data_IF_958758648301
#
_entry.id   IF_958758648301
#
_cell.length_a   1.000
_cell.length_b   1.000
_cell.length_c   1.000
_cell.angle_alpha   90.00
_cell.angle_beta   90.00
_cell.angle_gamma   90.00
#
_symmetry.space_group_name_H-M   'P 1'
#
loop_
_entity.id
_entity.type
_entity.pdbx_description
1 polymer ?
#
# COMPACT_ATOMS: atom_id res chain seq x y z
N UNK A 1 -5.23 -13.42 7.13
CA UNK A 1 -4.21 -12.59 6.75
C UNK A 1 -2.84 -12.26 6.83
N UNK A 2 -2.20 -11.78 6.08
CA UNK A 2 -0.71 -11.82 6.22
C UNK A 2 -0.89 -10.23 6.79
N UNK A 3 0.28 -9.99 7.74
CA UNK A 3 0.73 -8.64 8.07
C UNK A 3 1.32 -8.32 7.21
N UNK A 4 1.11 -7.09 6.32
CA UNK A 4 2.09 -6.87 5.38
C UNK A 4 2.57 -5.11 6.01
N UNK A 5 2.22 -4.97 7.24
CA UNK A 5 3.07 -3.94 7.84
C UNK A 5 3.12 -4.60 9.49
N UNK A 6 4.10 -4.10 10.09
CA UNK A 6 4.35 -3.97 11.76
C UNK A 6 5.18 -3.33 11.98
N UNK A 7 5.59 -2.98 13.30
CA UNK A 7 6.34 -2.14 14.03
C UNK A 7 7.16 -2.87 15.38
N UNK A 8 8.45 -2.46 15.38
CA UNK A 8 8.54 -3.03 16.95
C UNK A 8 9.06 -1.84 17.27
N UNK A 9 8.11 -0.95 18.34
CA UNK A 9 8.17 0.42 18.59
C UNK A 9 9.52 0.68 19.71
N UNK A 10 9.90 -0.62 20.45
CA UNK A 10 10.87 -0.35 21.36
C UNK A 10 12.24 0.03 21.00
N UNK A 11 12.17 -0.85 19.05
CA UNK A 11 13.78 -0.55 18.45
C UNK A 11 13.13 0.45 17.85
N UNK A 12 11.91 1.62 17.29
CA UNK A 12 12.00 2.10 16.54
C UNK A 12 12.01 1.89 15.19
N UNK A 13 11.66 -0.02 14.43
CA UNK A 13 12.05 -0.32 13.74
C UNK A 13 10.28 -0.80 12.74
N UNK A 14 9.93 0.18 12.01
CA UNK A 14 9.14 -0.22 11.02
C UNK A 14 9.15 -0.89 10.17
N UNK A 15 8.29 -2.35 9.42
CA UNK A 15 8.23 -2.75 8.25
C UNK A 15 7.19 -2.56 7.06
N UNK A 16 7.47 -2.83 5.97
CA UNK A 16 6.24 -3.13 4.83
C UNK A 16 6.78 -3.71 4.01
N UNK A 17 5.85 -4.78 3.55
CA UNK A 17 6.09 -5.35 2.30
C UNK A 17 5.68 -4.66 1.29
N UNK A 18 6.33 -4.26 0.21
CA UNK A 18 6.00 -3.59 -0.85
C UNK A 18 5.35 -5.14 -1.96
N UNK A 19 4.39 -5.17 -2.47
CA UNK A 19 4.05 -6.23 -3.36
C UNK A 19 3.59 -5.51 -4.92
N UNK A 20 3.67 -6.25 -5.82
CA UNK A 20 3.46 -5.64 -6.94
C UNK A 20 1.63 -5.21 -7.11
N UNK A 21 0.80 -5.23 -6.43
CA UNK A 21 -0.43 -4.93 -6.04
C UNK A 21 -0.57 -3.50 -5.42
N UNK A 22 0.34 -3.29 -4.53
CA UNK A 22 0.43 -1.49 -4.53
C UNK A 22 1.43 -0.66 -5.40
N UNK A 23 1.93 -1.29 -5.62
CA UNK A 23 3.00 -1.13 -7.26
C UNK A 23 1.58 -0.41 -8.40
N UNK A 24 0.65 -1.62 -8.88
CA UNK A 24 -0.49 -1.12 -9.67
C UNK A 24 -0.98 0.06 -9.20
N UNK A 25 -1.58 -0.31 -7.82
CA UNK A 25 -2.21 1.22 -7.00
C UNK A 25 -1.41 2.27 -7.65
N UNK A 26 -0.53 2.38 -6.71
CA UNK A 26 0.35 3.77 -6.90
C UNK A 26 0.79 4.26 -8.47
N UNK A 27 0.64 3.01 -9.48
CA UNK A 27 0.83 3.81 -10.89
C UNK A 27 -0.56 4.42 -11.27
N UNK A 28 -1.54 3.85 -10.89
CA UNK A 28 -2.85 3.96 -11.02
C UNK A 28 -3.72 5.69 -10.26
N UNK A 29 -2.88 6.48 -9.61
CA UNK A 29 -3.06 7.57 -8.11
C UNK A 29 -3.14 8.52 -9.00
N UNK A 30 -4.37 9.29 -9.18
CA UNK A 30 -4.45 11.05 -9.70
C UNK A 30 -3.36 12.16 -8.77
N UNK A 31 -2.62 12.91 -9.48
CA UNK A 31 -1.84 13.81 -8.92
C UNK A 31 -2.45 15.02 -9.09
N UNK A 32 -2.70 15.80 -8.27
CA UNK A 32 -3.09 17.45 -9.08
C UNK A 32 -1.99 18.33 -8.03
N UNK A 33 -1.90 19.28 -8.60
CA UNK A 33 -1.31 20.99 -7.64
C UNK A 33 -2.17 21.18 -7.17
N UNK A 34 -2.21 21.25 -5.38
CA UNK A 34 -2.85 21.73 -4.69
C UNK A 34 -2.30 22.53 -3.86
N UNK A 35 -2.94 23.91 -4.02
CA UNK A 35 -2.86 25.22 -3.07
C UNK A 35 -3.59 25.50 -1.99
N UNK A 36 -2.72 26.14 -0.73
CA UNK A 36 -3.04 26.50 0.47
C UNK A 36 -3.36 27.53 0.65
N UNK A 37 -4.14 27.82 1.43
CA UNK A 37 -4.77 29.20 1.87
C UNK A 37 -3.62 30.14 1.75
N UNK A 38 -2.34 30.43 1.37
CA UNK A 38 -0.92 31.13 1.37
C UNK A 38 -0.77 31.34 0.26
N UNK A 39 -0.98 30.62 -0.52
CA UNK A 39 -0.92 30.09 -2.48
C UNK A 39 0.27 29.61 -2.94
N UNK A 40 1.42 28.81 -1.31
CA UNK A 40 1.97 27.53 -1.66
C UNK A 40 0.89 26.54 -1.71
N UNK A 41 1.92 25.69 -3.38
CA UNK A 41 1.19 24.67 -3.22
C UNK A 41 1.98 23.39 -3.26
N UNK A 42 1.46 22.48 -3.47
CA UNK A 42 1.95 20.90 -3.22
C UNK A 42 1.44 19.71 -4.48
N UNK A 43 1.73 19.09 -4.96
CA UNK A 43 1.43 17.61 -5.58
C UNK A 43 0.60 16.89 -4.39
N UNK A 44 -0.43 16.86 -4.73
CA UNK A 44 -1.20 15.74 -4.02
C UNK A 44 -2.35 14.92 -4.87
N UNK A 45 -2.49 13.65 -4.01
CA UNK A 45 -3.42 12.39 -4.26
C UNK A 45 -5.12 13.30 -4.63
N UNK A 46 -5.74 12.71 -5.60
CA UNK A 46 -7.25 13.22 -5.11
C UNK A 46 -7.55 12.19 -4.03
N UNK A 47 -8.13 12.56 -3.07
CA UNK A 47 -9.02 11.63 -2.18
C UNK A 47 -10.35 11.28 -2.05
N UNK A 48 -10.93 12.04 -3.63
CA UNK A 48 -12.10 11.62 -4.01
C UNK A 48 -12.20 10.74 -4.91
N UNK A 49 -11.39 10.69 -5.80
CA UNK A 49 -10.96 10.02 -6.85
C UNK A 49 -9.73 9.25 -7.10
N UNK A 50 -9.38 8.86 -6.15
CA UNK A 50 -7.59 8.55 -5.97
C UNK A 50 -7.42 7.58 -7.33
N UNK A 51 -8.21 7.15 -7.74
CA UNK A 51 -8.04 6.04 -8.93
C UNK A 51 -8.54 6.21 -10.60
N UNK A 52 -9.35 7.19 -10.23
CA UNK A 52 -10.20 8.38 -11.63
C UNK A 52 -11.49 7.83 -11.21
N UNK A 53 -12.05 7.30 -10.30
CA UNK A 53 -13.55 7.26 -10.12
C UNK A 53 -13.69 7.59 -8.42
N UNK A 54 -14.95 7.58 -7.88
CA UNK A 54 -15.18 7.76 -6.61
C UNK A 54 -15.87 6.72 -5.86
N UNK A 55 -15.81 5.44 -6.63
CA UNK A 55 -16.14 3.89 -6.50
C UNK A 55 -14.73 3.43 -6.37
N UNK A 56 -14.03 3.90 -5.02
CA UNK A 56 -12.74 3.45 -4.53
C UNK A 56 -12.40 1.72 -5.19
N UNK A 57 -14.21 0.94 -4.47
CA UNK A 57 -13.49 -0.86 -4.23
C UNK A 57 -13.69 -1.51 -5.56
N UNK A 58 -14.25 -0.55 -6.69
CA UNK A 58 -14.90 -1.18 -7.84
C UNK A 58 -13.31 -0.60 -8.88
N UNK A 59 -12.85 0.27 -8.30
CA UNK A 59 -11.45 0.89 -9.55
C UNK A 59 -10.25 -0.13 -8.69
N UNK A 60 -10.56 -0.29 -7.32
CA UNK A 60 -9.43 -1.29 -6.89
C UNK A 60 -9.49 -2.99 -7.52
N UNK A 61 -10.65 -3.37 -7.27
CA UNK A 61 -11.00 -4.26 -7.60
C UNK A 61 -11.07 -4.98 -9.42
N UNK A 62 -11.01 -3.77 -10.10
CA UNK A 62 -10.42 -4.04 -11.51
C UNK A 62 -8.89 -4.03 -11.94
N UNK A 63 -8.30 -3.31 -11.01
CA UNK A 63 -7.02 -2.80 -10.95
C UNK A 63 -6.00 -4.20 -10.84
N UNK A 64 -6.72 -4.48 -9.88
CA UNK A 64 -5.97 -5.87 -9.28
C UNK A 64 -6.59 -7.20 -9.64
N UNK A 65 -7.45 -7.13 -10.43
CA UNK A 65 -8.05 -8.51 -11.17
C UNK A 65 -9.38 -9.46 -10.50
N UNK A 66 -9.45 -8.24 -9.22
CA UNK A 66 -10.51 -8.88 -8.02
C UNK A 66 -11.82 -9.55 -8.96
N UNK A 67 -12.75 -10.59 -7.90
CA UNK A 67 -14.10 -10.93 -8.84
C UNK A 67 -15.30 -9.84 -8.39
N UNK A 68 -15.21 -9.89 -9.47
CA UNK A 68 -16.47 -8.09 -9.49
C UNK A 68 -18.19 -8.75 -9.39
N UNK A 69 -18.61 -8.26 -8.28
CA UNK A 69 -20.10 -8.86 -7.97
C UNK A 69 -21.23 -8.35 -9.49
N UNK A 70 -22.09 -9.45 -8.96
CA UNK A 70 -23.19 -9.18 -10.48
C UNK A 70 -23.94 -8.14 -9.90
N UNK A 71 -23.70 -6.78 -10.62
CA UNK A 71 -24.11 -5.72 -9.96
C UNK A 71 -25.41 -5.32 -11.01
N UNK A 72 -25.59 -6.26 -11.80
CA UNK A 72 -27.33 -6.63 -12.84
C UNK A 72 -28.24 -7.29 -11.26
N UNK A 73 -27.76 -8.21 -10.45
CA UNK A 73 -28.50 -9.02 -9.56
C UNK A 73 -28.59 -8.36 -8.23
N UNK A 74 -27.87 -6.94 -8.09
CA UNK A 74 -28.43 -6.03 -6.54
C UNK A 74 -27.16 -6.35 -5.86
N UNK A 75 -26.15 -7.46 -6.41
CA UNK A 75 -24.93 -7.94 -5.69
C UNK A 75 -23.81 -7.17 -5.38
N UNK A 76 -23.13 -7.22 -3.69
CA UNK A 76 -22.02 -6.57 -3.69
C UNK A 76 -21.03 -6.86 -3.32
N UNK A 77 -19.81 -6.33 -2.97
CA UNK A 77 -18.56 -6.58 -2.58
C UNK A 77 -18.79 -7.98 -1.35
N UNK A 78 -18.64 -9.00 -1.25
CA UNK A 78 -18.37 -9.53 0.17
C UNK A 78 -17.31 -8.07 1.37
N UNK A 79 -17.71 -8.74 2.51
CA UNK A 79 -17.45 -8.14 3.82
C UNK A 79 -15.18 -8.49 3.59
N UNK A 80 -15.12 -9.83 2.61
CA UNK A 80 -13.65 -9.98 3.01
C UNK A 80 -12.98 -9.56 1.50
N UNK A 81 -13.83 -9.29 1.04
CA UNK A 81 -13.34 -8.60 -0.27
C UNK A 81 -13.16 -6.68 0.23
N UNK A 82 -13.89 -6.29 1.02
CA UNK A 82 -14.21 -4.85 1.35
C UNK A 82 -12.76 -4.86 2.43
N UNK A 83 -12.72 -5.57 3.00
CA UNK A 83 -11.91 -5.27 4.45
C UNK A 83 -9.88 -5.92 3.29
N UNK A 84 -10.14 -6.51 2.18
CA UNK A 84 -8.72 -6.46 1.68
C UNK A 84 -8.22 -5.50 0.84
N UNK A 85 -9.86 -4.45 0.20
CA UNK A 85 -9.54 -3.49 -0.45
C UNK A 85 -9.11 -2.59 0.02
N UNK A 86 -9.82 -2.55 1.22
CA UNK A 86 -9.23 -1.15 2.44
C UNK A 86 -7.72 -0.95 2.86
N UNK A 87 -7.39 -2.78 3.28
CA UNK A 87 -5.88 -2.46 3.66
C UNK A 87 -5.32 -2.32 2.70
N UNK A 88 -5.28 -2.77 1.28
CA UNK A 88 -4.56 -2.43 -0.16
C UNK A 88 -4.53 -0.67 -0.09
N UNK A 89 -5.71 0.16 0.22
CA UNK A 89 -6.30 1.30 -0.33
C UNK A 89 -5.11 2.03 0.73
N UNK A 90 -5.30 1.84 2.13
CA UNK A 90 -4.98 2.14 3.30
C UNK A 90 -3.05 1.92 2.98
N UNK A 91 -2.80 1.01 2.76
CA UNK A 91 -1.11 0.51 2.56
C UNK A 91 -0.68 1.59 1.32
N UNK A 92 -1.33 1.99 0.42
CA UNK A 92 -0.59 2.57 -0.46
C UNK A 92 -0.10 4.02 0.59
N UNK A 93 -0.23 4.23 1.42
CA UNK A 93 0.23 5.49 2.07
C UNK A 93 2.38 4.76 1.95
N UNK A 94 1.83 3.82 2.82
CA UNK A 94 3.36 3.27 3.03
C UNK A 94 4.06 2.79 1.69
N UNK A 95 3.13 2.63 0.73
CA UNK A 95 3.31 1.93 -0.59
C UNK A 95 4.45 3.11 -1.08
N UNK A 96 3.93 4.50 -1.09
CA UNK A 96 4.25 5.51 -1.73
C UNK A 96 5.35 6.31 -0.95
N UNK A 97 5.25 6.41 0.29
CA UNK A 97 6.90 6.32 0.87
C UNK A 97 7.59 5.90 0.94
N UNK A 98 7.54 4.75 0.49
CA UNK A 98 8.84 3.67 -0.34
C UNK A 98 9.20 3.57 -1.48
N UNK A 99 8.52 3.83 -2.45
CA UNK A 99 8.68 4.43 -4.02
C UNK A 99 9.37 6.26 -3.97
N UNK A 100 8.59 6.72 -3.28
CA UNK A 100 9.41 8.11 -3.13
C UNK A 100 11.00 8.27 -2.46
N UNK A 101 11.37 7.60 -1.53
CA UNK A 101 12.09 7.77 -0.49
C UNK A 101 13.32 6.95 -1.21
N UNK A 102 12.95 5.63 -1.85
CA UNK A 102 13.58 4.94 -2.60
C UNK A 102 14.19 5.17 -4.03
N UNK A 103 13.08 5.74 -4.83
CA UNK A 103 12.94 5.88 -6.09
C UNK A 103 12.97 4.58 -6.84
N UNK A 104 12.34 3.29 -6.21
CA UNK A 104 12.22 2.24 -6.79
C UNK A 104 10.86 1.61 -6.48
N UNK A 105 10.51 1.14 -7.63
CA UNK A 105 9.60 0.19 -7.98
C UNK A 105 9.67 -0.85 -7.81
N UNK A 106 10.40 -1.70 -7.00
CA UNK A 106 10.62 -3.14 -6.65
C UNK A 106 9.89 -3.50 -5.35
N UNK A 107 9.01 -4.68 -5.50
CA UNK A 107 8.47 -5.72 -4.69
C UNK A 107 9.42 -6.32 -3.39
N UNK A 108 8.89 -6.00 -2.47
CA UNK A 108 10.30 -6.80 -1.24
C UNK A 108 9.77 -6.11 -0.22
N UNK A 109 10.64 -6.49 0.98
CA UNK A 109 10.67 -6.54 2.27
C UNK A 109 11.08 -5.06 2.95
N UNK A 110 10.86 -3.92 2.89
CA UNK A 110 11.64 -2.38 3.49
C UNK A 110 11.16 -2.35 4.85
N UNK A 111 12.54 -1.30 5.63
CA UNK A 111 12.44 -1.25 6.75
C UNK A 111 12.82 0.02 6.73
N UNK A 112 12.37 0.95 7.71
CA UNK A 112 12.55 2.18 8.04
C UNK A 112 13.09 2.56 9.99
N UNK A 113 13.33 3.36 10.37
CA UNK A 113 14.43 3.23 11.57
C UNK A 113 13.56 4.71 11.78
N UNK A 114 12.74 4.79 12.83
CA UNK A 114 11.89 5.93 12.85
C UNK A 114 11.28 6.44 11.92
N UNK A 115 11.02 7.67 11.62
CA UNK A 115 10.18 8.45 10.69
C UNK A 115 11.43 8.87 9.60
N UNK A 116 12.64 8.01 9.49
CA UNK A 116 13.31 8.13 8.69
C UNK A 116 13.12 7.34 7.09
N UNK A 117 14.08 7.45 6.39
CA UNK A 117 14.57 6.65 4.60
C UNK A 117 13.55 5.35 5.13
N UNK A 118 12.85 4.76 4.33
CA UNK A 118 12.96 2.99 3.63
C UNK A 118 13.82 2.99 3.51
N UNK A 119 14.73 1.33 3.57
CA UNK A 119 15.65 0.76 3.15
C UNK A 119 15.24 -0.93 2.54
N UNK A 120 15.15 -1.11 1.39
CA UNK A 120 14.90 -2.54 1.18
C UNK A 120 15.74 -3.83 2.20
N UNK A 121 15.29 -4.51 2.21
CA UNK A 121 16.25 -5.60 3.41
C UNK A 121 15.82 -6.89 2.09
N UNK A 122 15.10 -6.98 1.77
CA UNK A 122 14.77 -8.91 0.81
C UNK A 122 13.80 -8.38 -0.48
N UNK A 123 14.55 -9.05 -1.83
CA UNK A 123 13.87 -8.12 -2.81
C UNK A 123 12.86 -9.61 -3.31
N UNK A 124 12.02 -9.37 -4.02
CA UNK A 124 10.68 -10.30 -4.29
C UNK A 124 9.99 -9.95 -2.54
N UNK A 125 8.65 -9.99 -3.02
CA UNK A 125 7.26 -10.53 -1.76
C UNK A 125 7.85 -12.16 -1.22
N UNK A 126 7.77 -11.87 0.13
CA UNK A 126 8.02 -13.05 0.37
C UNK A 126 7.00 -13.78 0.67
N UNK A 127 6.74 -15.05 0.37
CA UNK A 127 6.06 -16.08 -0.12
C UNK A 127 5.15 -16.22 1.68
N UNK A 128 6.00 -15.99 2.82
CA UNK A 128 5.08 -16.16 4.09
C UNK A 128 5.59 -14.81 4.80
N UNK A 129 5.51 -13.98 5.62
CA UNK A 129 5.55 -13.11 7.14
C UNK A 129 4.39 -13.46 7.25
N UNK A 130 4.22 -14.63 7.87
CA UNK A 130 2.57 -14.44 9.26
C UNK A 130 3.37 -13.80 10.40
N UNK A 131 4.23 -13.79 11.09
CA UNK A 131 4.48 -13.60 12.38
C UNK A 131 6.08 -12.47 12.50
N UNK A 132 6.04 -11.79 13.51
CA UNK A 132 6.89 -11.26 13.95
C UNK A 132 8.19 -12.11 13.80
N UNK A 133 8.23 -13.26 14.49
CA UNK A 133 9.25 -14.35 14.69
C UNK A 133 9.93 -14.96 13.79
N UNK A 134 9.07 -15.26 12.45
CA UNK A 134 9.41 -15.31 11.41
C UNK A 134 10.26 -14.76 10.51
N UNK A 135 9.78 -12.98 10.61
CA UNK A 135 10.39 -12.18 10.21
C UNK A 135 12.06 -12.05 10.82
N UNK A 136 11.97 -11.83 12.09
CA UNK A 136 13.04 -12.07 12.52
C UNK A 136 14.42 -12.98 12.77
N UNK A 137 13.65 -14.18 12.23
CA UNK A 137 14.18 -15.00 11.50
C UNK A 137 15.15 -14.95 10.68
N UNK A 138 14.21 -14.58 9.13
CA UNK A 138 14.69 -14.47 8.02
C UNK A 138 16.03 -12.89 8.09
N UNK A 139 16.20 -12.33 9.63
CA UNK A 139 16.82 -11.38 8.76
C UNK A 139 18.26 -11.31 10.01
N UNK A 140 18.32 -12.77 10.41
CA UNK A 140 19.49 -12.99 10.96
C UNK A 140 20.18 -14.16 10.50
N UNK A 141 19.62 -14.55 9.20
CA UNK A 141 20.24 -15.62 8.72
C UNK A 141 20.86 -14.35 7.34
#
# INVERSE_FOLDING_TARGET
>A
MALRHFEFKWLGLEFFVLTPEHIKLLQRLTVYWRVNHDGYGAPTIDVIRPYGNSDIHGDIAELLGLPQPDWQAGATYSSDQIVLMDAFHRETEFALQVVLQTGLFQPGLYVRRWYTNWILVVAGVPESITSRRELCQKLLE
#
